data_IF_349912833522
#
_entry.id   IF_349912833522
#
_cell.length_a   1.000
_cell.length_b   1.000
_cell.length_c   1.000
_cell.angle_alpha   90.00
_cell.angle_beta   90.00
_cell.angle_gamma   90.00
#
_symmetry.space_group_name_H-M   'P 1'
#
loop_
_entity.id
_entity.type
_entity.pdbx_description
1 polymer ?
#
# COMPACT_ATOMS: atom_id res chain seq x y z
N UNK A 1 -20.11 -8.06 -14.08
CA UNK A 1 -19.08 -7.72 -13.17
C UNK A 1 -18.41 -6.98 -13.82
N UNK A 2 -17.78 -5.85 -13.22
CA UNK A 2 -16.86 -4.65 -13.30
C UNK A 2 -15.89 -5.04 -14.15
N UNK A 3 -15.51 -4.32 -15.25
CA UNK A 3 -14.62 -4.25 -16.00
C UNK A 3 -13.04 -3.81 -14.99
N UNK A 4 -11.78 -4.09 -15.69
CA UNK A 4 -10.68 -3.17 -14.80
C UNK A 4 -10.78 -1.55 -14.80
N UNK A 5 -11.47 -1.14 -15.54
CA UNK A 5 -11.39 0.15 -15.65
C UNK A 5 -12.60 0.88 -14.36
N UNK A 6 -13.11 0.16 -14.43
CA UNK A 6 -14.25 0.93 -13.50
C UNK A 6 -14.07 -0.07 -12.27
N UNK A 7 -13.57 -1.40 -12.24
CA UNK A 7 -13.20 -1.42 -10.47
C UNK A 7 -11.97 -0.88 -10.44
N UNK A 8 -11.11 -0.02 -10.91
CA UNK A 8 -9.89 1.07 -10.53
C UNK A 8 -10.62 2.01 -10.38
N UNK A 9 -11.37 2.28 -10.90
CA UNK A 9 -12.32 3.91 -10.86
C UNK A 9 -13.46 3.73 -8.74
N UNK A 10 -13.85 2.51 -9.09
CA UNK A 10 -14.63 1.98 -7.29
C UNK A 10 -13.56 2.12 -6.54
N UNK A 11 -12.52 1.45 -6.84
CA UNK A 11 -11.29 1.09 -6.30
C UNK A 11 -10.93 2.51 -5.28
N UNK A 12 -10.46 3.52 -6.35
CA UNK A 12 -10.22 4.80 -6.49
C UNK A 12 -11.01 5.54 -5.24
N UNK A 13 -12.39 5.77 -5.84
CA UNK A 13 -13.44 6.22 -4.62
C UNK A 13 -12.95 5.84 -3.05
N UNK A 14 -13.61 4.42 -3.33
CA UNK A 14 -13.37 3.77 -1.63
C UNK A 14 -12.15 4.04 -0.97
N UNK A 15 -10.95 4.11 -1.91
CA UNK A 15 -9.31 4.91 -1.36
C UNK A 15 -9.75 6.19 -0.79
N UNK A 16 -10.21 7.38 -2.03
CA UNK A 16 -10.10 8.71 -0.89
C UNK A 16 -10.59 8.69 -0.13
N UNK A 17 -12.21 8.22 0.07
CA UNK A 17 -12.99 8.16 1.40
C UNK A 17 -12.77 7.71 2.50
N UNK A 18 -11.68 6.38 2.31
CA UNK A 18 -10.67 5.92 3.45
C UNK A 18 -9.52 6.73 4.00
N UNK A 19 -9.21 7.49 2.93
CA UNK A 19 -7.99 8.05 3.63
C UNK A 19 -8.73 9.89 4.02
N UNK A 20 -10.05 9.99 3.45
CA UNK A 20 -10.59 10.67 4.41
C UNK A 20 -11.04 10.81 5.92
N UNK A 21 -11.47 9.55 5.74
CA UNK A 21 -12.36 8.95 6.71
C UNK A 21 -10.90 8.67 7.90
N UNK A 22 -10.09 8.21 7.51
CA UNK A 22 -8.96 7.47 8.25
C UNK A 22 -7.78 8.52 8.61
N UNK A 23 -7.84 9.47 8.37
CA UNK A 23 -6.87 10.44 7.87
C UNK A 23 -6.15 10.89 9.39
N UNK A 24 -7.76 11.02 10.76
CA UNK A 24 -7.27 11.12 12.03
C UNK A 24 -6.14 9.67 12.53
N UNK A 25 -6.78 8.77 11.98
CA UNK A 25 -6.24 7.24 12.54
C UNK A 25 -4.73 7.08 12.07
N UNK A 26 -4.29 7.82 10.78
CA UNK A 26 -2.80 8.10 10.12
C UNK A 26 -2.12 8.73 11.16
N UNK A 27 -2.24 9.77 11.53
CA UNK A 27 -1.57 10.40 12.69
C UNK A 27 -1.33 10.03 13.78
N UNK A 28 -2.65 9.56 15.06
CA UNK A 28 -2.65 9.15 16.40
C UNK A 28 -1.38 7.67 16.06
N UNK A 29 -1.56 6.92 15.05
CA UNK A 29 -0.67 5.97 14.76
C UNK A 29 1.27 6.13 14.73
N UNK A 30 1.03 7.39 14.43
CA UNK A 30 2.40 8.01 14.42
C UNK A 30 2.89 8.55 15.66
N UNK A 31 2.22 9.46 16.07
CA UNK A 31 2.21 9.76 17.94
C UNK A 31 2.24 8.79 18.47
N UNK A 32 1.95 7.72 18.33
CA UNK A 32 2.19 6.22 19.14
C UNK A 32 3.45 5.96 19.26
N UNK A 33 4.32 6.66 18.51
CA UNK A 33 5.73 5.97 18.90
C UNK A 33 6.17 6.41 20.38
N UNK A 34 7.13 5.62 20.77
CA UNK A 34 7.43 5.97 22.32
C UNK A 34 8.90 6.64 22.09
N UNK A 35 8.74 7.59 21.78
CA UNK A 35 9.40 8.66 21.80
C UNK A 35 8.59 10.11 22.38
N UNK A 36 9.01 10.48 24.19
CA UNK A 36 7.91 11.03 24.41
C UNK A 36 8.27 12.60 24.15
N UNK A 37 9.10 12.62 22.92
CA UNK A 37 9.89 14.05 23.06
C UNK A 37 8.96 15.01 22.17
N UNK A 38 7.66 14.39 21.52
CA UNK A 38 6.85 15.85 21.17
C UNK A 38 5.39 15.96 21.87
N UNK A 39 5.50 17.17 22.88
CA UNK A 39 4.67 17.52 23.58
C UNK A 39 3.73 17.96 22.73
N UNK A 40 3.69 17.68 21.34
CA UNK A 40 2.34 18.31 20.71
C UNK A 40 0.80 17.19 21.41
N UNK A 41 -0.05 18.00 21.82
CA UNK A 41 -1.29 17.81 21.64
C UNK A 41 -1.95 16.62 20.24
N UNK A 42 -2.20 15.52 20.44
CA UNK A 42 -2.55 14.42 19.42
C UNK A 42 -3.71 14.93 18.71
N UNK A 43 -4.57 15.61 19.33
CA UNK A 43 -5.98 15.99 18.66
C UNK A 43 -5.61 17.14 17.79
N UNK A 44 -5.09 18.25 18.06
CA UNK A 44 -4.55 19.54 17.66
C UNK A 44 -3.48 19.28 16.48
N UNK A 45 -2.79 18.22 17.01
CA UNK A 45 -1.84 18.05 15.81
C UNK A 45 -2.44 17.13 14.16
N UNK A 46 -3.30 16.24 14.54
CA UNK A 46 -4.21 15.87 13.97
C UNK A 46 -5.31 16.79 12.75
N UNK A 47 -5.63 17.98 13.84
CA UNK A 47 -6.69 18.71 13.46
C UNK A 47 -6.31 19.82 12.56
N UNK A 48 -5.09 20.28 12.64
CA UNK A 48 -4.22 20.82 11.84
C UNK A 48 -3.55 20.16 10.49
N UNK A 49 -3.39 19.06 10.21
CA UNK A 49 -2.80 18.25 9.19
C UNK A 49 -4.38 18.00 8.58
N UNK A 50 -5.56 17.63 9.13
CA UNK A 50 -6.60 17.08 8.45
C UNK A 50 -6.94 18.74 8.11
N UNK A 51 -7.37 20.12 8.07
CA UNK A 51 -7.34 21.21 8.29
C UNK A 51 -6.22 21.38 6.27
N UNK A 52 -5.23 20.87 6.90
CA UNK A 52 -4.29 20.93 5.32
C UNK A 52 -4.37 20.26 4.51
N UNK A 53 -4.96 18.72 4.19
CA UNK A 53 -5.72 18.29 3.50
C UNK A 53 -6.90 19.16 2.92
N UNK A 54 -8.15 18.79 3.87
CA UNK A 54 -8.99 20.02 3.03
C UNK A 54 -8.91 20.91 2.02
N UNK A 55 -7.77 21.73 2.30
CA UNK A 55 -7.16 23.20 1.75
C UNK A 55 -6.47 22.59 0.75
N UNK A 56 -6.07 21.22 0.51
CA UNK A 56 -5.08 20.50 -0.60
C UNK A 56 -5.70 19.37 -1.07
N UNK A 57 -6.63 19.23 -1.32
CA UNK A 57 -7.55 17.99 -2.29
C UNK A 57 -7.14 17.02 -2.57
N UNK A 58 -6.18 17.96 -3.81
CA UNK A 58 -4.99 17.61 -4.50
C UNK A 58 -4.05 16.25 -3.88
N UNK A 59 -4.13 16.75 -2.43
CA UNK A 59 -2.71 15.29 -1.75
C UNK A 59 -3.95 14.02 -1.60
N UNK A 60 -4.97 14.05 -0.82
CA UNK A 60 -5.83 12.69 -1.39
C UNK A 60 -6.41 12.23 -2.27
N UNK A 61 -6.64 12.89 -3.34
CA UNK A 61 -6.43 11.78 -4.40
C UNK A 61 -5.53 11.63 -5.05
N UNK A 62 -4.07 11.96 -4.95
CA UNK A 62 -3.21 11.34 -5.29
C UNK A 62 -2.62 10.19 -4.55
N UNK A 63 -2.86 10.44 -3.33
CA UNK A 63 -2.28 9.33 -2.28
C UNK A 63 -3.11 7.97 -2.23
N UNK A 64 -4.64 8.29 -2.83
CA UNK A 64 -5.56 6.88 -3.60
C UNK A 64 -5.48 6.27 -5.13
N UNK A 65 -4.80 7.16 -5.54
CA UNK A 65 -4.12 6.82 -6.94
C UNK A 65 -3.41 5.54 -7.25
N UNK A 66 -2.58 4.83 -6.23
CA UNK A 66 -1.97 3.58 -5.84
C UNK A 66 -2.93 2.35 -5.99
N UNK A 67 -4.20 2.80 -5.10
CA UNK A 67 -5.25 1.79 -4.49
C UNK A 67 -6.04 1.73 -5.93
N UNK A 68 -6.34 2.71 -6.53
CA UNK A 68 -7.37 2.51 -8.09
C UNK A 68 -6.60 1.50 -8.83
N UNK A 69 -5.37 1.69 -8.84
CA UNK A 69 -4.58 0.52 -9.56
C UNK A 69 -4.07 -0.53 -8.95
N UNK A 70 -4.31 -0.85 -7.81
CA UNK A 70 -4.84 -2.13 -6.76
C UNK A 70 -5.58 -2.79 -7.50
N UNK A 71 -6.31 -2.71 -7.62
CA UNK A 71 -8.38 -3.11 -7.83
C UNK A 71 -8.07 -2.78 -8.98
N UNK A 72 -7.93 -1.77 -10.16
CA UNK A 72 -7.90 -2.48 -11.15
C UNK A 72 -6.63 -3.19 -11.80
N UNK A 73 -5.83 -3.27 -11.31
CA UNK A 73 -4.73 -4.91 -11.89
C UNK A 73 -5.45 -5.68 -11.56
N UNK A 74 -5.55 -6.06 -10.27
CA UNK A 74 -6.26 -7.46 -9.86
C UNK A 74 -7.43 -7.68 -11.05
N UNK A 75 -8.46 -6.85 -10.99
CA UNK A 75 -9.11 -7.37 -12.18
C UNK A 75 -8.65 -7.86 -13.89
N UNK A 76 -7.23 -6.96 -13.44
CA UNK A 76 -6.95 -6.90 -15.47
C UNK A 76 -5.90 -8.20 -15.60
N UNK A 77 -5.83 -8.64 -13.89
CA UNK A 77 -5.27 -10.20 -14.08
C UNK A 77 -6.16 -11.33 -13.46
N UNK A 78 -7.36 -10.82 -13.69
CA UNK A 78 -8.32 -12.19 -13.75
C UNK A 78 -8.31 -12.94 -11.73
N UNK A 79 -7.40 -12.40 -11.02
CA UNK A 79 -7.81 -12.27 -9.52
C UNK A 79 -7.45 -13.59 -8.64
N UNK A 80 -6.24 -14.62 -9.61
CA UNK A 80 -5.64 -15.36 -8.70
C UNK A 80 -4.30 -15.25 -8.49
N UNK A 81 -3.08 -15.45 -9.04
CA UNK A 81 -1.48 -15.24 -9.16
C UNK A 81 -1.67 -14.00 -9.59
N UNK A 82 -2.13 -14.15 -10.97
CA UNK A 82 -1.74 -13.18 -12.19
C UNK A 82 -2.29 -11.90 -11.51
N UNK A 83 -3.55 -12.17 -10.66
CA UNK A 83 -4.24 -10.72 -10.14
C UNK A 83 -3.49 -10.36 -9.62
N UNK A 84 -2.73 -11.20 -8.07
CA UNK A 84 -1.69 -10.40 -7.35
C UNK A 84 -0.97 -10.04 -7.63
N UNK A 85 -0.14 -10.58 -8.70
CA UNK A 85 0.82 -9.91 -9.25
C UNK A 85 1.12 -8.87 -10.04
N UNK A 86 -0.01 -8.56 -10.89
CA UNK A 86 -0.78 -7.39 -11.82
C UNK A 86 -0.87 -5.98 -10.95
N UNK A 87 -1.72 -6.75 -9.86
CA UNK A 87 -2.02 -5.81 -8.75
C UNK A 87 -0.88 -5.49 -7.92
N UNK A 88 -0.40 -5.70 -7.37
CA UNK A 88 0.99 -5.55 -6.46
C UNK A 88 2.09 -4.71 -7.08
N UNK A 89 2.01 -5.15 -8.61
CA UNK A 89 3.13 -4.44 -9.02
C UNK A 89 2.66 -2.58 -9.13
N UNK A 90 1.12 -2.73 -10.47
CA UNK A 90 0.67 -1.46 -10.72
C UNK A 90 0.69 -0.82 -9.00
N UNK A 91 -0.01 -1.12 -8.34
CA UNK A 91 0.02 -0.52 -6.97
C UNK A 91 1.60 -0.29 -6.35
N UNK A 92 2.41 -0.93 -6.31
CA UNK A 92 4.00 -0.46 -5.84
C UNK A 92 4.55 0.74 -6.71
N UNK A 93 4.67 0.34 -8.43
CA UNK A 93 4.72 1.27 -9.28
C UNK A 93 4.11 3.13 -8.96
N UNK A 94 2.97 2.65 -8.64
CA UNK A 94 2.10 3.80 -8.22
C UNK A 94 2.47 4.69 -6.89
N UNK A 95 2.58 3.31 -6.44
CA UNK A 95 3.18 3.90 -4.81
C UNK A 95 4.70 5.26 -4.71
N UNK A 96 5.58 4.19 -5.14
CA UNK A 96 6.75 5.02 -5.74
C UNK A 96 6.78 6.25 -6.61
N UNK A 97 5.46 6.63 -7.23
CA UNK A 97 5.13 7.56 -8.26
C UNK A 97 4.51 8.80 -7.46
N UNK A 98 3.91 8.57 -6.82
CA UNK A 98 3.34 9.37 -5.84
C UNK A 98 3.93 10.04 -4.70
N UNK A 99 4.66 8.77 -4.04
CA UNK A 99 5.89 9.48 -3.18
C UNK A 99 7.29 10.02 -4.15
N UNK A 100 7.49 10.20 -5.06
CA UNK A 100 8.43 10.69 -5.98
C UNK A 100 8.12 12.01 -6.17
N UNK A 101 6.44 12.34 -6.62
CA UNK A 101 6.25 13.41 -6.92
C UNK A 101 5.76 14.27 -5.63
N UNK A 102 5.01 13.53 -4.44
CA UNK A 102 5.33 14.22 -3.31
C UNK A 102 6.21 14.89 -2.74
N UNK A 103 7.46 14.46 -2.88
CA UNK A 103 8.86 14.70 -2.43
C UNK A 103 9.18 16.13 -2.98
N UNK A 104 9.16 15.85 -4.55
CA UNK A 104 9.43 17.05 -5.59
C UNK A 104 9.03 18.11 -4.94
N UNK A 105 7.48 18.11 -5.06
CA UNK A 105 6.75 19.14 -5.00
C UNK A 105 6.60 19.81 -3.56
N UNK A 106 6.96 18.86 -2.83
CA UNK A 106 7.01 19.44 -1.09
C UNK A 106 7.68 20.16 -0.35
N UNK A 107 8.60 21.30 -1.20
CA UNK A 107 9.22 22.57 -0.93
C UNK A 107 10.59 21.87 -0.79
N UNK A 108 11.15 22.98 -0.54
CA UNK A 108 12.89 22.96 -0.78
C UNK A 108 14.10 21.73 0.07
N UNK A 109 14.43 20.59 -0.84
CA UNK A 109 15.14 19.84 -0.16
C UNK A 109 16.45 19.70 -1.36
N UNK A 110 17.77 20.12 -0.83
CA UNK A 110 18.95 20.35 -0.98
C UNK A 110 19.42 19.84 -2.94
N UNK A 111 18.48 18.89 -3.10
CA UNK A 111 19.08 18.65 -4.66
C UNK A 111 17.64 19.28 -5.49
N UNK A 112 16.47 19.28 -5.22
CA UNK A 112 15.31 20.07 -6.24
C UNK A 112 15.30 21.24 -5.96
N UNK A 113 16.22 22.19 -5.46
CA UNK A 113 16.38 23.34 -5.11
C UNK A 113 15.86 24.51 -6.11
N UNK A 114 16.95 23.50 -7.56
CA UNK A 114 16.66 24.64 -8.81
C UNK A 114 15.86 24.65 -9.33
N UNK A 115 14.55 23.75 -9.06
CA UNK A 115 12.94 23.23 -9.93
C UNK A 115 12.05 24.52 -9.30
N UNK A 116 11.64 25.17 -9.40
CA UNK A 116 10.10 25.52 -8.49
C UNK A 116 9.26 25.22 -9.15
N UNK A 117 8.30 23.66 -8.61
CA UNK A 117 7.32 23.27 -9.70
C UNK A 117 5.88 24.22 -9.38
N UNK A 118 5.64 24.58 -10.53
CA UNK A 118 4.22 25.41 -10.50
C UNK A 118 3.20 24.26 -10.48
N UNK A 119 3.24 23.50 -10.89
CA UNK A 119 2.27 22.16 -10.71
C UNK A 119 2.58 20.76 -11.07
N UNK A 120 1.94 20.01 -10.40
CA UNK A 120 1.84 18.60 -10.69
C UNK A 120 2.69 18.38 -11.84
N UNK A 121 1.73 18.47 -13.09
CA UNK A 121 2.15 18.67 -14.52
C UNK A 121 3.20 18.91 -15.05
N UNK A 122 3.53 20.16 -14.57
CA UNK A 122 5.04 20.74 -14.70
C UNK A 122 6.38 20.22 -14.07
N UNK A 123 5.83 19.78 -12.57
CA UNK A 123 6.58 18.52 -12.37
C UNK A 123 7.30 17.07 -12.84
N UNK A 124 6.02 16.57 -13.76
CA UNK A 124 6.18 15.57 -13.76
C UNK A 124 7.14 15.76 -15.49
N UNK A 125 6.77 16.58 -16.00
CA UNK A 125 7.00 17.34 -16.87
C UNK A 125 8.97 17.56 -17.24
N UNK A 126 9.07 18.42 -16.13
CA UNK A 126 10.68 18.86 -15.87
C UNK A 126 11.81 17.92 -15.33
N UNK A 127 10.67 17.34 -14.51
CA UNK A 127 11.84 16.04 -13.96
C UNK A 127 12.06 15.06 -14.69
N UNK A 128 11.06 14.83 -15.35
CA UNK A 128 10.88 13.44 -16.65
C UNK A 128 12.24 13.79 -17.76
N UNK A 129 12.17 15.70 -18.30
CA UNK A 129 13.68 15.91 -18.83
C UNK A 129 14.61 15.73 -18.23
N UNK A 130 14.81 16.32 -16.76
CA UNK A 130 16.10 16.52 -16.21
C UNK A 130 16.80 15.32 -15.71
N UNK A 131 15.93 14.71 -15.45
CA UNK A 131 16.26 12.88 -14.81
C UNK A 131 15.62 11.71 -15.09
N UNK A 132 15.37 11.66 -16.35
CA UNK A 132 14.41 10.46 -17.25
C UNK A 132 13.29 9.70 -16.56
N UNK A 133 12.08 9.29 -16.96
CA UNK A 133 10.63 8.96 -16.31
C UNK A 133 10.91 7.95 -15.21
N UNK A 134 12.60 6.95 -14.95
CA UNK A 134 12.63 5.94 -14.58
C UNK A 134 13.25 6.10 -13.40
N UNK A 135 13.04 7.58 -13.41
CA UNK A 135 13.49 8.13 -12.01
C UNK A 135 12.84 8.46 -11.05
N UNK A 136 11.00 8.45 -11.45
CA UNK A 136 10.28 8.30 -10.53
C UNK A 136 9.93 6.77 -9.84
N UNK A 137 10.86 5.40 -10.14
CA UNK A 137 9.53 4.58 -9.98
C UNK A 137 11.18 4.11 -9.03
N UNK A 138 12.25 4.41 -8.33
CA UNK A 138 13.22 4.24 -8.34
C UNK A 138 12.66 3.05 -6.70
N UNK A 139 13.20 1.92 -6.41
CA UNK A 139 12.77 0.78 -5.84
C UNK A 139 11.76 0.26 -6.09
N UNK A 140 10.92 0.61 -7.38
CA UNK A 140 9.60 0.21 -7.36
C UNK A 140 9.34 -1.20 -7.82
N UNK A 141 10.64 -2.35 -7.77
CA UNK A 141 10.90 -3.66 -8.29
C UNK A 141 10.46 -4.59 -6.75
N UNK A 142 11.23 -3.67 -4.97
CA UNK A 142 11.04 -3.88 -3.65
C UNK A 142 9.70 -3.52 -3.50
N UNK A 143 9.01 -2.29 -3.71
CA UNK A 143 8.17 -1.93 -3.33
C UNK A 143 6.58 -2.89 -4.09
N UNK A 144 6.86 -2.91 -5.31
CA UNK A 144 6.28 -4.11 -6.14
C UNK A 144 6.13 -5.53 -5.10
N UNK A 145 7.45 -5.97 -5.37
CA UNK A 145 7.01 -7.30 -4.26
C UNK A 145 6.31 -7.12 -3.08
N UNK A 146 6.55 -6.29 -2.49
CA UNK A 146 5.99 -5.85 -0.90
C UNK A 146 4.40 -5.98 -0.96
N UNK A 147 3.87 -4.91 -2.25
CA UNK A 147 2.71 -4.55 -2.42
C UNK A 147 1.78 -6.33 -2.73
N UNK A 148 2.60 -7.20 -4.03
CA UNK A 148 2.12 -8.78 -4.22
C UNK A 148 1.83 -9.42 -2.61
N UNK A 149 2.69 -9.01 -1.87
CA UNK A 149 2.64 -10.04 -0.72
C UNK A 149 1.74 -9.31 0.47
N UNK A 150 1.61 -7.96 0.40
CA UNK A 150 0.35 -7.54 1.37
C UNK A 150 -0.91 -7.33 0.71
N UNK A 151 -1.17 -6.84 -0.36
CA UNK A 151 -2.15 -6.57 -0.96
C UNK A 151 -2.51 -7.30 -2.15
N UNK A 152 -1.81 -7.02 -3.01
CA UNK A 152 -2.47 -8.73 -4.15
C UNK A 152 -2.97 -9.66 -3.44
N UNK A 153 -1.87 -10.79 -2.22
CA UNK A 153 -2.52 -11.59 -2.13
C UNK A 153 -3.62 -11.72 -0.90
N UNK A 154 -3.67 -10.52 -0.20
CA UNK A 154 -5.13 -10.32 0.62
C UNK A 154 -6.10 -10.49 -0.30
N UNK A 155 -6.07 -9.75 -1.54
CA UNK A 155 -7.32 -9.97 -2.59
C UNK A 155 -7.42 -11.27 -2.95
N UNK A 156 -6.31 -11.78 -3.42
CA UNK A 156 -6.53 -13.40 -4.03
C UNK A 156 -7.25 -14.20 -2.75
N UNK A 157 -6.95 -13.86 -1.24
CA UNK A 157 -7.81 -14.71 -0.15
C UNK A 157 -9.21 -14.32 0.46
N UNK A 158 -9.47 -12.50 -0.20
CA UNK A 158 -10.67 -12.37 -0.58
C UNK A 158 -11.94 -12.56 -1.80
N UNK A 159 -11.24 -13.18 -2.54
CA UNK A 159 -12.28 -13.62 -3.41
C UNK A 159 -13.16 -14.90 -3.21
N UNK A 160 -12.63 -15.77 -2.42
CA UNK A 160 -13.14 -16.82 -2.12
C UNK A 160 -14.48 -16.62 -1.06
N UNK A 161 -14.12 -15.23 -0.40
CA UNK A 161 -15.17 -15.31 0.97
C UNK A 161 -16.49 -14.26 0.21
N UNK A 162 -17.33 -14.66 0.65
CA UNK A 162 -19.10 -13.76 1.02
C UNK A 162 -18.72 -13.22 2.29
N UNK A 163 -19.65 -11.56 2.18
CA UNK A 163 -19.39 -10.91 2.57
C UNK A 163 -20.86 -10.38 3.02
N UNK A 164 -21.57 -10.53 4.02
CA UNK A 164 -23.18 -10.37 4.14
C UNK A 164 -23.08 -9.02 5.00
N UNK A 165 -21.81 -7.83 4.83
CA UNK A 165 -22.32 -6.69 5.38
C UNK A 165 -21.17 -5.70 5.55
N UNK A 166 -21.13 -4.54 5.99
CA UNK A 166 -19.70 -3.65 5.73
C UNK A 166 -18.63 -4.55 6.97
N UNK A 167 -19.16 -4.13 8.08
CA UNK A 167 -18.59 -4.98 9.20
C UNK A 167 -17.62 -6.19 8.92
N UNK A 168 -18.45 -7.10 8.71
CA UNK A 168 -17.74 -8.50 8.10
C UNK A 168 -16.76 -8.56 7.06
N UNK A 169 -17.00 -7.99 5.99
CA UNK A 169 -15.95 -7.60 4.87
C UNK A 169 -14.99 -6.69 5.31
N UNK A 170 -15.16 -5.50 6.24
CA UNK A 170 -14.19 -4.88 6.81
C UNK A 170 -12.99 -5.69 7.68
N UNK A 171 -13.80 -6.96 8.78
CA UNK A 171 -13.04 -7.58 9.38
C UNK A 171 -12.52 -8.50 8.84
N UNK A 172 -12.76 -9.20 7.98
CA UNK A 172 -11.88 -10.26 7.36
C UNK A 172 -11.02 -9.96 6.27
N UNK A 173 -10.90 -8.60 5.62
CA UNK A 173 -10.33 -8.23 5.24
C UNK A 173 -9.01 -7.80 5.96
N UNK A 174 -9.21 -7.21 7.29
CA UNK A 174 -8.18 -6.81 8.17
C UNK A 174 -7.91 -8.31 8.46
N UNK A 175 -8.20 -9.16 9.32
CA UNK A 175 -7.49 -10.41 9.27
C UNK A 175 -7.01 -10.51 8.25
N UNK A 176 -7.03 -11.18 7.13
CA UNK A 176 -6.37 -11.51 5.55
C UNK A 176 -5.23 -10.85 5.94
N UNK A 177 -4.97 -9.44 5.71
CA UNK A 177 -3.99 -8.31 5.54
C UNK A 177 -3.41 -8.44 6.96
N UNK A 178 -3.79 -8.21 8.26
CA UNK A 178 -2.74 -8.38 9.05
C UNK A 178 -1.96 -9.66 9.05
N UNK A 179 -2.61 -10.52 9.00
CA UNK A 179 -1.81 -12.27 9.10
C UNK A 179 -0.67 -12.06 7.82
N UNK A 180 -0.65 -11.52 6.49
CA UNK A 180 -0.12 -11.19 5.38
C UNK A 180 0.91 -10.05 5.73
N UNK A 181 0.75 -9.09 6.37
CA UNK A 181 1.85 -7.69 6.89
C UNK A 181 2.81 -8.39 8.01
N UNK A 182 1.88 -9.43 8.75
CA UNK A 182 2.59 -9.90 10.81
C UNK A 182 3.74 -10.52 9.68
N UNK A 183 3.07 -11.75 8.83
CA UNK A 183 4.06 -13.15 8.17
C UNK A 183 5.42 -12.00 7.26
N UNK A 184 5.00 -11.10 6.73
CA UNK A 184 5.94 -11.39 5.55
C UNK A 184 6.53 -9.15 5.91
N UNK A 185 6.67 -8.77 7.36
CA UNK A 185 6.69 -7.49 7.64
C UNK A 185 8.29 -7.61 7.30
N UNK A 186 9.20 -8.92 8.23
CA UNK A 186 10.59 -8.83 7.95
C UNK A 186 11.46 -8.72 6.80
N UNK A 187 10.62 -9.05 5.22
CA UNK A 187 10.78 -8.43 3.94
C UNK A 187 10.70 -7.06 3.81
N UNK A 188 9.87 -6.40 4.50
CA UNK A 188 9.63 -4.97 4.60
C UNK A 188 10.45 -4.08 5.22
N UNK A 189 10.65 -4.50 6.46
CA UNK A 189 11.62 -4.02 6.92
C UNK A 189 13.43 -4.16 6.30
N UNK A 190 13.79 -5.37 5.96
CA UNK A 190 14.98 -5.48 5.19
C UNK A 190 15.09 -4.09 4.06
N UNK A 191 13.83 -3.97 3.12
CA UNK A 191 14.09 -2.99 2.44
C UNK A 191 14.24 -1.70 2.88
N UNK A 192 13.58 -1.56 4.07
CA UNK A 192 13.48 -0.12 4.64
C UNK A 192 14.48 0.63 4.76
N UNK A 193 15.57 0.61 4.75
CA UNK A 193 16.81 1.80 4.45
C UNK A 193 17.08 1.55 3.53
N UNK A 194 17.64 0.28 2.34
CA UNK A 194 17.76 0.90 1.20
C UNK A 194 17.15 1.14 0.33
N UNK A 195 15.40 1.32 0.76
CA UNK A 195 14.38 1.96 -0.12
C UNK A 195 14.46 3.73 0.48
N UNK A 196 15.27 4.22 1.98
CA UNK A 196 15.39 5.42 2.16
C UNK A 196 16.53 5.86 2.04
N UNK A 197 17.47 5.12 1.26
CA UNK A 197 19.16 5.82 1.42
C UNK A 197 19.52 6.58 -0.24
N UNK A 198 18.26 5.94 -1.37
CA UNK A 198 18.67 6.28 -2.49
C UNK A 198 17.86 7.30 -3.48
N UNK A 199 18.22 8.38 -3.65
CA UNK A 199 17.93 9.15 -4.73
C UNK A 199 19.42 8.52 -5.99
N UNK A 200 19.56 7.90 -6.44
CA UNK A 200 20.70 7.44 -7.06
C UNK A 200 20.88 8.45 -8.32
N UNK A 201 22.28 9.47 -7.68
CA UNK A 201 23.06 10.74 -8.03
C UNK A 201 22.72 10.56 -9.67
N UNK A 202 22.22 11.68 -10.48
CA UNK A 202 22.13 11.82 -11.83
C UNK A 202 21.06 11.95 -12.37
N UNK A 203 20.04 10.99 -12.16
CA UNK A 203 18.71 10.50 -12.75
C UNK A 203 18.88 8.98 -12.97
N UNK A 204 17.80 8.46 -13.58
CA UNK A 204 17.69 7.56 -14.35
C UNK A 204 17.21 7.53 -15.42
N UNK A 205 18.24 7.67 -16.70
CA UNK A 205 18.28 8.18 -18.28
C UNK A 205 17.83 6.92 -19.28
N UNK A 206 18.32 5.59 -18.34
CA UNK A 206 18.57 4.60 -19.17
C UNK A 206 18.18 3.30 -18.65
N UNK A 207 17.84 2.23 -19.16
CA UNK A 207 16.92 1.10 -18.41
C UNK A 207 17.83 0.75 -18.21
N UNK A 208 19.38 0.50 -18.11
CA UNK A 208 20.41 -0.29 -17.54
C UNK A 208 20.80 0.13 -16.34
N UNK A 209 20.89 1.51 -16.08
CA UNK A 209 21.11 2.15 -14.81
C UNK A 209 19.82 1.85 -13.75
N UNK A 210 18.95 1.92 -14.11
CA UNK A 210 17.42 1.44 -13.79
C UNK A 210 18.11 0.32 -13.08
N UNK A 211 17.82 -0.91 -13.69
CA UNK A 211 18.51 -2.57 -13.38
C UNK A 211 19.04 -2.58 -12.66
N UNK A 212 20.53 -1.63 -12.60
CA UNK A 212 21.04 -1.84 -12.51
C UNK A 212 21.25 -1.67 -10.57
N UNK A 213 20.72 -0.26 -10.55
CA UNK A 213 20.64 0.13 -8.75
C UNK A 213 19.11 -0.63 -7.88
N UNK A 214 18.27 -1.19 -8.69
CA UNK A 214 17.06 -1.94 -8.57
C UNK A 214 17.89 -3.37 -8.19
N UNK A 215 18.77 -4.10 -8.61
CA UNK A 215 19.64 -4.88 -8.24
C UNK A 215 20.43 -4.51 -7.12
N UNK A 216 20.84 -3.37 -6.59
CA UNK A 216 21.39 -2.96 -5.60
C UNK A 216 20.81 -2.50 -4.62
N UNK A 217 19.84 -2.56 -4.66
CA UNK A 217 18.49 -2.32 -3.38
C UNK A 217 18.45 -3.55 -2.82
N UNK A 218 18.22 -4.69 -4.09
CA UNK A 218 18.30 -6.03 -3.42
C UNK A 218 19.11 -6.59 -2.89
N UNK A 219 20.71 -5.80 -3.23
CA UNK A 219 21.93 -6.30 -2.69
C UNK A 219 22.62 -5.82 -1.21
N UNK A 220 21.53 -4.48 -1.44
CA UNK A 220 21.45 -3.84 0.49
C UNK A 220 20.84 -4.78 1.46
N UNK A 221 19.77 -4.69 0.66
CA UNK A 221 18.74 -5.37 1.39
C UNK A 221 18.89 -6.75 2.26
N UNK A 222 19.81 -7.21 1.28
CA UNK A 222 20.14 -9.11 0.82
C UNK A 222 21.17 -8.85 2.72
N UNK A 223 22.33 -7.92 2.43
CA UNK A 223 23.20 -7.11 3.55
C UNK A 223 22.19 -7.17 4.77
N UNK A 224 21.60 -6.15 4.73
CA UNK A 224 20.61 -6.15 5.91
C UNK A 224 19.76 -7.15 6.14
N UNK A 225 19.42 -7.83 5.96
CA UNK A 225 18.55 -9.25 6.35
C UNK A 225 19.75 -10.04 6.64
N UNK A 226 20.52 -10.55 6.80
CA UNK A 226 21.46 -11.09 6.96
C UNK A 226 22.06 -10.57 8.66
N UNK A 227 22.86 -9.07 8.36
CA UNK A 227 23.18 -8.77 9.71
C UNK A 227 22.07 -9.25 10.52
N UNK A 228 21.12 -8.85 10.52
CA UNK A 228 19.60 -8.54 11.65
C UNK A 228 19.35 -9.71 11.95
N UNK A 229 19.33 -10.72 11.08
CA UNK A 229 18.84 -12.13 11.49
C UNK A 229 19.64 -12.59 12.49
N UNK A 230 21.31 -12.34 12.03
CA UNK A 230 22.38 -12.67 13.25
C UNK A 230 22.33 -11.97 14.28
N UNK A 231 22.05 -10.74 14.40
CA UNK A 231 22.17 -9.64 15.72
C UNK A 231 20.87 -9.48 16.54
N UNK A 232 19.68 -9.43 15.81
CA UNK A 232 18.60 -9.56 16.38
C UNK A 232 17.61 -10.72 16.48
N UNK A 233 17.47 -11.70 15.36
CA UNK A 233 16.87 -13.02 15.85
C UNK A 233 15.19 -12.54 15.83
N UNK A 234 14.32 -13.15 16.70
CA UNK A 234 13.18 -13.13 16.99
C UNK A 234 12.40 -11.42 16.76
N UNK A 235 13.56 -10.33 17.76
CA UNK A 235 13.22 -9.01 18.15
C UNK A 235 13.02 -8.39 16.66
N UNK A 236 14.07 -8.87 15.19
CA UNK A 236 13.56 -8.53 14.11
C UNK A 236 12.38 -8.83 13.16
N UNK A 237 11.86 -10.22 13.54
CA UNK A 237 10.55 -10.72 13.22
C UNK A 237 9.55 -9.64 14.23
N UNK A 238 9.69 -9.20 15.33
CA UNK A 238 8.94 -8.60 15.87
C UNK A 238 8.60 -6.94 15.76
N UNK A 239 9.54 -6.37 15.34
CA UNK A 239 10.05 -4.81 16.09
C UNK A 239 9.41 -4.23 14.71
N UNK A 240 8.59 -3.23 15.05
CA UNK A 240 7.38 -2.79 14.47
C UNK A 240 6.71 -3.32 14.05
N UNK A 241 6.55 -4.42 14.03
CA UNK A 241 5.64 -5.14 13.28
C UNK A 241 3.88 -5.15 13.45
N UNK A 242 3.82 -5.07 14.69
CA UNK A 242 2.22 -5.11 15.22
C UNK A 242 2.09 -3.68 14.84
N UNK A 243 2.71 -2.25 14.93
CA UNK A 243 2.46 -0.95 14.88
C UNK A 243 2.40 -1.03 13.26
N UNK A 244 3.04 -1.67 12.57
CA UNK A 244 2.98 -1.33 11.10
C UNK A 244 1.66 -2.18 10.99
N UNK A 245 1.94 -3.46 11.05
CA UNK A 245 0.17 -4.66 10.66
C UNK A 245 -0.89 -3.50 11.11
N UNK A 246 -1.15 -3.11 12.46
CA UNK A 246 -2.48 -2.08 12.55
C UNK A 246 -2.69 -0.84 11.93
N UNK A 247 -1.30 -0.46 11.46
CA UNK A 247 -1.13 0.74 10.72
C UNK A 247 -1.76 0.92 9.09
N UNK A 248 -1.18 -0.57 8.41
CA UNK A 248 -1.68 -0.53 7.16
C UNK A 248 -2.68 -1.45 6.92
N UNK A 249 -3.49 -2.47 7.64
CA UNK A 249 -4.42 -3.43 7.57
C UNK A 249 -5.60 -2.66 7.76
N UNK A 250 -5.73 -1.75 8.90
CA UNK A 250 -7.22 -1.03 9.24
C UNK A 250 -7.79 -0.02 7.75
N UNK A 251 -7.04 0.48 7.28
CA UNK A 251 -6.87 1.06 5.91
C UNK A 251 -7.30 0.60 5.25
N UNK A 252 -6.94 -0.40 4.89
CA UNK A 252 -6.68 -1.55 3.82
C UNK A 252 -8.13 -2.55 3.87
N UNK A 253 -8.96 -3.16 4.94
CA UNK A 253 -9.54 -3.56 5.30
C UNK A 253 -10.70 -2.55 5.13
N UNK A 254 -10.94 -1.31 5.21
CA UNK A 254 -11.95 -0.25 5.61
C UNK A 254 -12.05 0.13 3.57
N UNK A 255 -10.70 0.27 3.44
CA UNK A 255 -11.13 0.63 1.79
C UNK A 255 -11.51 -0.58 1.26
N UNK A 256 -11.63 -1.68 1.66
CA UNK A 256 -11.86 -3.28 0.87
C UNK A 256 -13.47 -2.89 1.11
N UNK A 257 -14.04 -2.49 2.18
CA UNK A 257 -14.82 -3.01 2.49
C UNK A 257 -16.14 -2.00 2.16
N UNK A 258 -15.60 -0.51 1.90
CA UNK A 258 -16.12 0.93 0.71
C UNK A 258 -15.97 0.01 -0.46
N UNK A 259 -15.09 -0.88 -1.07
CA UNK A 259 -14.94 -1.53 -2.41
C UNK A 259 -16.15 -2.00 -2.82
N UNK A 260 -16.58 -2.94 -1.30
CA UNK A 260 -17.76 -3.39 -1.78
C UNK A 260 -19.07 -2.87 -1.98
N UNK A 261 -18.95 -1.99 -0.86
CA UNK A 261 -20.08 -1.34 -0.59
C UNK A 261 -20.35 -0.46 -1.75
N UNK A 262 -19.55 -0.07 -2.33
CA UNK A 262 -19.78 0.98 -3.64
C UNK A 262 -20.10 -0.04 -5.17
N UNK A 263 -20.35 -1.10 -4.58
CA UNK A 263 -20.82 -1.95 -6.30
C UNK A 263 -19.50 -2.90 -6.09
N UNK A 264 -18.56 -2.48 -6.09
CA UNK A 264 -17.26 -3.53 -6.28
C UNK A 264 -17.39 -4.65 -6.45
N UNK A 265 -16.66 -5.11 -6.74
CA UNK A 265 -16.37 -6.96 -7.02
C UNK A 265 -15.33 -7.50 -7.41
N UNK A 266 -14.57 -8.43 -6.96
CA UNK A 266 -13.64 -9.15 -7.29
C UNK A 266 -13.78 -9.96 -8.39
N UNK A 267 -13.08 -10.21 -9.22
CA UNK A 267 -13.51 -11.59 -10.35
C UNK A 267 -13.81 -12.46 -10.19
N UNK A 268 -14.17 -13.44 -9.87
CA UNK A 268 -14.75 -14.79 -9.46
C UNK A 268 -15.55 -14.97 -7.95
N UNK A 269 -15.83 -13.74 -7.37
CA UNK A 269 -16.58 -13.68 -6.38
C UNK A 269 -18.32 -13.85 -6.25
N UNK A 270 -18.57 -13.78 -8.16
CA UNK A 270 -19.94 -14.31 -8.14
C UNK A 270 -20.18 -15.02 -9.52
N UNK A 271 -19.71 -15.99 -9.30
CA UNK A 271 -19.27 -17.65 -9.95
C UNK A 271 -20.23 -19.09 -9.26
N UNK A 272 -20.45 -18.94 -7.93
CA UNK A 272 -21.06 -20.18 -7.50
C UNK A 272 -22.23 -20.20 -7.20
N UNK A 273 -23.11 -19.89 -7.37
CA UNK A 273 -24.77 -20.05 -7.54
C UNK A 273 -25.09 -20.25 -8.66
N UNK A 274 -24.53 -21.37 -9.75
CA UNK A 274 -25.18 -21.92 -10.87
C UNK A 274 -24.01 -23.40 -10.91
N UNK A 275 -23.34 -23.87 -10.43
CA UNK A 275 -22.86 -25.36 -10.16
C UNK A 275 -23.74 -26.13 -8.87
N UNK A 276 -24.41 -27.07 -9.35
CA UNK A 276 -24.97 -27.37 -8.14
C UNK A 276 -23.81 -28.95 -8.37
N UNK A 277 -23.57 -29.30 -6.57
CA UNK A 277 -23.89 -30.33 -6.36
C UNK A 277 -23.45 -30.58 -4.68
N UNK A 278 -24.02 -31.06 -4.05
CA UNK A 278 -24.36 -31.65 -2.79
C UNK A 278 -22.55 -32.23 -2.93
N UNK A 279 -21.77 -31.75 -1.21
CA UNK A 279 -20.51 -32.47 -0.77
C UNK A 279 -21.19 -31.76 0.43
N UNK A 280 -21.20 -32.38 1.44
CA UNK A 280 -20.88 -32.68 3.25
C UNK A 280 -20.47 -31.27 4.04
N UNK A 281 -21.50 -30.52 4.55
CA UNK A 281 -21.52 -30.56 5.99
C UNK A 281 -20.48 -30.91 6.63
N UNK A 282 -19.24 -31.02 6.75
CA UNK A 282 -18.68 -30.77 8.14
C UNK A 282 -18.72 -29.50 9.11
N UNK A 283 -20.33 -30.22 10.09
CA UNK A 283 -19.76 -28.97 11.12
C UNK A 283 -18.33 -29.32 12.00
N UNK A 284 -17.44 -28.24 12.03
CA UNK A 284 -16.33 -28.23 12.60
C UNK A 284 -17.13 -27.02 13.65
N UNK A 285 -17.34 -27.38 14.93
CA UNK A 285 -18.06 -26.55 16.20
C UNK A 285 -17.41 -25.42 16.59
N UNK A 286 -17.03 -24.53 16.41
CA UNK A 286 -16.23 -23.70 16.81
C UNK A 286 -16.98 -23.37 18.27
N UNK A 287 -16.06 -24.06 18.67
CA UNK A 287 -16.20 -23.17 20.42
C UNK A 287 -16.71 -21.96 20.53
N UNK A 288 -18.38 -21.82 21.16
CA UNK A 288 -18.26 -21.05 21.66
C UNK A 288 -17.65 -20.32 23.15
N UNK A 289 -16.98 -19.41 22.86
CA UNK A 289 -16.32 -18.20 24.26
C UNK A 289 -17.44 -18.41 25.41
N UNK A 290 -17.69 -19.20 26.41
CA UNK A 290 -18.27 -19.09 27.67
C UNK A 290 -17.37 -18.12 28.55
N UNK A 291 -18.52 -17.16 28.82
CA UNK A 291 -18.20 -15.79 29.55
C UNK A 291 -18.10 -17.21 31.15
#
# INVERSE_FOLDING_TARGET
MLDSVTTAAVGYGASCMSIFVLYPYRDLTKIFSINPITRLDPIQYSWVRYKGMILNPSQPLILAFPWGLLYGGFALGSGVLTGALVAGTLHGMGKVAVRTVARRVGGPRSRYDGVVYKSLLHCLQASTKQYGILSFFSGASATALISTLWHGASLVALQGSRHDGFFEAWWDAFRVHALLTFATNPIRNTFRSALHSRERAGGVCNFSAFLAGEAAIFREAGGVMKNMLRTMGLPFFLEGVLRTTFKSSVPFGFTFALFLAFGGSLPGQGGRDNDGHRYHRHHMPLRRFVV
#
